data_IF_375225939255
#
_entry.id   IF_375225939255
#
_cell.length_a   1.000
_cell.length_b   1.000
_cell.length_c   1.000
_cell.angle_alpha   90.00
_cell.angle_beta   90.00
_cell.angle_gamma   90.00
#
_symmetry.space_group_name_H-M   'P 1'
#
loop_
_entity.id
_entity.type
_entity.pdbx_description
1 polymer ?
#
# COMPACT_ATOMS: atom_id res chain seq x y z
N UNK A 1 13.10 -11.61 20.41
CA UNK A 1 13.48 -12.50 19.65
C UNK A 1 12.15 -13.45 20.25
N UNK A 2 11.93 -13.53 21.71
CA UNK A 2 11.03 -14.44 22.14
C UNK A 2 9.46 -14.32 21.51
N UNK A 3 9.32 -13.14 21.20
CA UNK A 3 8.07 -12.63 20.64
C UNK A 3 7.47 -13.06 19.10
N UNK A 4 9.26 -13.24 18.37
CA UNK A 4 9.46 -13.16 17.10
C UNK A 4 9.33 -15.20 16.52
N UNK A 5 10.65 -15.45 17.52
CA UNK A 5 10.81 -17.12 17.33
C UNK A 5 9.43 -17.71 17.54
N UNK A 6 8.79 -17.58 18.71
CA UNK A 6 7.70 -18.31 19.26
C UNK A 6 6.45 -18.21 18.87
N UNK A 7 6.21 -18.76 17.77
CA UNK A 7 4.52 -18.93 17.28
C UNK A 7 3.30 -18.61 18.74
N UNK A 8 2.39 -17.80 19.07
CA UNK A 8 1.62 -17.50 19.48
C UNK A 8 2.02 -16.96 21.20
N UNK A 9 2.96 -16.42 21.10
CA UNK A 9 3.59 -15.55 22.21
C UNK A 9 3.78 -13.93 21.68
N UNK A 10 2.47 -13.59 21.75
CA UNK A 10 2.67 -11.52 21.89
C UNK A 10 3.64 -11.03 22.31
N UNK A 11 3.98 -9.86 22.17
CA UNK A 11 5.01 -8.50 22.51
C UNK A 11 4.48 -8.49 23.58
N UNK A 12 3.40 -8.22 24.22
CA UNK A 12 3.60 -7.89 25.85
C UNK A 12 3.54 -9.11 26.94
N UNK A 13 3.38 -10.11 26.14
CA UNK A 13 3.51 -12.25 26.87
C UNK A 13 5.27 -11.66 27.09
N UNK A 14 5.84 -11.94 25.71
CA UNK A 14 7.01 -11.98 26.35
C UNK A 14 7.92 -10.35 26.98
N UNK A 15 7.39 -9.62 27.19
CA UNK A 15 7.65 -8.06 27.82
C UNK A 15 8.30 -8.61 29.20
N UNK A 16 6.42 -9.13 29.76
CA UNK A 16 5.94 -9.56 31.40
C UNK A 16 7.16 -10.62 31.62
N UNK A 17 7.90 -11.36 30.63
CA UNK A 17 8.05 -12.55 30.78
C UNK A 17 9.89 -12.06 31.02
N UNK A 18 10.48 -10.98 30.19
CA UNK A 18 11.26 -10.80 30.20
C UNK A 18 11.54 -9.86 31.90
N UNK A 19 10.53 -8.77 31.78
CA UNK A 19 10.02 -7.86 33.33
C UNK A 19 10.90 -8.83 34.52
N UNK A 20 10.07 -10.38 34.25
CA UNK A 20 10.22 -10.94 35.62
C UNK A 20 11.44 -11.57 35.35
N UNK A 21 12.45 -12.00 34.70
CA UNK A 21 13.23 -11.96 34.46
C UNK A 21 14.60 -11.65 34.94
N UNK A 22 14.32 -10.34 35.32
CA UNK A 22 14.97 -9.12 35.57
C UNK A 22 15.34 -8.36 34.86
N UNK A 23 14.73 -7.92 33.42
CA UNK A 23 15.22 -6.94 32.60
C UNK A 23 14.45 -6.05 32.75
N UNK A 24 15.38 -4.70 33.15
CA UNK A 24 14.86 -3.41 33.21
C UNK A 24 14.16 -2.46 32.83
N UNK A 25 13.33 -1.95 33.18
CA UNK A 25 12.22 -1.23 31.97
C UNK A 25 12.86 0.03 30.41
N UNK A 26 14.00 0.30 31.41
CA UNK A 26 14.31 1.54 30.14
C UNK A 26 15.86 0.67 29.48
N UNK A 27 16.00 -0.13 29.50
CA UNK A 27 17.12 -1.42 28.77
C UNK A 27 16.84 -1.48 27.32
N UNK A 28 17.75 -0.91 26.69
CA UNK A 28 17.97 -0.40 24.76
C UNK A 28 16.94 -1.70 24.22
N UNK A 29 17.51 -2.73 24.48
CA UNK A 29 17.02 -3.74 23.76
C UNK A 29 15.37 -4.00 23.50
N UNK A 30 14.70 -4.00 25.44
CA UNK A 30 13.67 -3.75 25.48
C UNK A 30 12.58 -2.72 24.80
N UNK A 31 13.31 -1.69 24.35
CA UNK A 31 12.80 -0.31 24.18
C UNK A 31 12.81 -0.29 22.36
N UNK A 32 14.31 -0.60 22.17
CA UNK A 32 14.06 -0.77 20.36
C UNK A 32 13.07 -2.21 19.96
N UNK A 33 12.79 -3.24 20.58
CA UNK A 33 12.02 -4.09 20.39
C UNK A 33 10.77 -3.64 20.36
N UNK A 34 10.16 -2.54 21.39
CA UNK A 34 8.73 -1.99 21.47
C UNK A 34 8.64 -0.91 20.48
N UNK A 35 9.52 -0.01 20.25
CA UNK A 35 9.52 1.16 18.93
C UNK A 35 9.15 -0.22 17.56
N UNK A 36 9.65 -1.78 17.36
CA UNK A 36 9.49 -2.31 16.37
C UNK A 36 8.17 -3.05 16.23
N UNK A 37 7.87 -3.26 17.36
CA UNK A 37 6.79 -3.78 17.82
C UNK A 37 6.03 -2.87 17.34
N UNK A 38 5.45 -1.64 17.76
CA UNK A 38 4.46 -0.22 17.86
C UNK A 38 4.79 -0.09 15.91
N UNK A 39 5.45 -0.10 15.23
CA UNK A 39 5.94 0.34 13.88
C UNK A 39 5.08 -0.75 13.38
N UNK A 40 5.11 -2.31 13.15
CA UNK A 40 4.52 -3.38 12.97
C UNK A 40 2.98 -2.94 13.01
N UNK A 41 2.60 -2.97 14.04
CA UNK A 41 1.11 -2.71 14.34
C UNK A 41 0.30 -1.52 13.57
N UNK A 42 1.24 -0.43 13.59
CA UNK A 42 0.60 0.61 12.47
C UNK A 42 0.63 0.01 10.78
N UNK A 43 1.78 -1.06 11.03
CA UNK A 43 1.63 -1.68 9.33
C UNK A 43 0.30 -2.88 8.79
N UNK A 44 0.10 -2.99 10.16
CA UNK A 44 -0.84 -4.68 10.21
C UNK A 44 -2.09 -3.23 9.66
N UNK A 45 -2.04 -2.18 10.54
CA UNK A 45 -3.46 -0.89 10.23
C UNK A 45 -3.43 -0.23 8.96
N UNK A 46 -2.23 -0.49 8.07
CA UNK A 46 -2.32 0.00 6.46
C UNK A 46 -1.16 1.27 6.54
N UNK A 47 -0.73 1.46 7.57
CA UNK A 47 0.52 2.09 7.46
C UNK A 47 1.77 1.98 7.25
N UNK A 48 2.59 2.97 6.27
CA UNK A 48 3.84 2.29 5.84
C UNK A 48 4.84 3.10 6.71
N UNK A 49 4.15 4.21 7.44
CA UNK A 49 5.14 5.15 8.86
C UNK A 49 4.76 4.87 9.67
N UNK A 50 5.14 5.57 10.97
CA UNK A 50 4.50 6.36 11.66
C UNK A 50 5.33 8.37 11.65
N UNK A 51 4.54 9.01 12.33
CA UNK A 51 5.51 10.20 12.43
C UNK A 51 6.57 9.77 13.37
N UNK A 52 7.12 10.62 13.93
CA UNK A 52 8.24 10.39 14.99
C UNK A 52 7.39 10.63 16.42
N UNK A 53 6.75 12.07 16.52
CA UNK A 53 5.62 12.15 17.56
C UNK A 53 4.71 10.82 18.14
N UNK A 54 3.89 10.50 16.81
CA UNK A 54 3.20 9.32 17.12
C UNK A 54 4.04 7.84 17.63
N UNK A 55 4.80 7.80 16.63
CA UNK A 55 5.59 6.43 17.32
C UNK A 55 6.47 6.81 18.95
N UNK A 56 6.42 7.63 19.20
CA UNK A 56 7.25 8.21 20.33
C UNK A 56 6.00 7.29 21.47
N UNK A 57 4.78 8.57 21.50
CA UNK A 57 3.72 8.59 22.32
C UNK A 57 3.25 7.16 22.39
N UNK A 58 2.95 6.15 21.85
CA UNK A 58 2.17 5.05 21.25
C UNK A 58 3.49 3.84 21.99
N UNK A 59 4.38 4.04 21.98
CA UNK A 59 5.70 3.57 22.24
C UNK A 59 6.14 3.34 23.54
N UNK A 60 6.07 4.84 24.35
CA UNK A 60 5.62 5.32 25.75
C UNK A 60 4.62 4.40 26.50
N UNK A 61 3.64 4.19 25.65
CA UNK A 61 2.06 3.73 25.98
C UNK A 61 2.41 2.41 26.64
N UNK A 62 3.01 1.82 25.45
CA UNK A 62 3.07 0.10 25.27
C UNK A 62 4.12 -0.29 26.42
N UNK A 63 5.48 0.45 26.55
CA UNK A 63 6.46 0.27 27.08
C UNK A 63 6.11 0.70 28.86
N UNK A 64 5.32 1.50 29.10
CA UNK A 64 5.09 2.72 30.57
C UNK A 64 6.44 3.03 30.52
N UNK A 65 7.28 3.92 29.93
CA UNK A 65 8.66 4.28 30.15
C UNK A 65 8.57 5.85 29.64
N UNK A 66 9.23 6.91 30.08
CA UNK A 66 9.11 7.89 30.12
C UNK A 66 9.65 8.25 28.18
N UNK A 67 9.31 9.22 27.41
CA UNK A 67 9.41 9.78 26.24
C UNK A 67 11.04 10.01 25.48
N UNK A 68 11.56 10.73 26.64
CA UNK A 68 12.76 11.25 26.63
C UNK A 68 14.16 9.60 26.40
N UNK A 69 13.72 8.53 26.97
CA UNK A 69 14.32 7.31 26.50
C UNK A 69 14.15 6.73 25.55
N UNK A 70 13.02 6.40 24.96
CA UNK A 70 12.85 6.31 23.35
C UNK A 70 13.12 7.39 22.89
N UNK A 71 13.06 8.33 22.78
CA UNK A 71 14.08 9.44 21.84
C UNK A 71 15.18 8.89 21.76
N UNK A 72 16.17 8.98 22.57
CA UNK A 72 17.38 8.06 22.42
C UNK A 72 17.54 6.90 21.92
N UNK A 73 16.70 5.84 22.44
CA UNK A 73 16.45 4.62 21.86
C UNK A 73 16.15 4.65 19.74
N UNK A 74 15.67 5.86 19.74
CA UNK A 74 15.05 5.66 18.55
C UNK A 74 16.54 6.06 17.70
N UNK A 75 16.82 7.34 18.21
CA UNK A 75 18.07 8.14 17.20
C UNK A 75 19.42 6.77 17.40
N UNK A 76 19.47 6.26 18.44
CA UNK A 76 20.37 4.61 18.25
C UNK A 76 19.76 3.80 17.31
N UNK A 77 18.49 4.06 16.99
CA UNK A 77 18.41 3.04 16.05
C UNK A 77 18.31 3.41 14.57
N UNK A 78 17.95 4.69 14.34
CA UNK A 78 18.26 5.51 13.05
C UNK A 78 19.61 5.62 12.89
N UNK A 79 20.69 5.74 13.53
CA UNK A 79 22.19 5.78 13.49
C UNK A 79 22.51 4.23 13.11
N UNK A 80 21.92 3.41 13.43
CA UNK A 80 22.56 1.90 13.32
C UNK A 80 21.68 1.70 12.04
N UNK A 81 20.27 2.13 11.27
CA UNK A 81 19.89 1.74 9.77
C UNK A 81 18.64 0.82 10.41
N UNK A 82 18.47 0.57 11.82
CA UNK A 82 17.31 -0.54 12.25
C UNK A 82 16.33 -0.36 11.52
N UNK A 83 15.89 1.25 11.74
CA UNK A 83 14.83 1.87 11.19
C UNK A 83 15.28 3.01 10.23
N UNK A 84 13.74 3.02 9.58
CA UNK A 84 14.75 4.68 8.21
C UNK A 84 14.10 5.85 8.50
N UNK A 85 14.64 7.03 8.72
CA UNK A 85 14.44 8.11 8.34
C UNK A 85 13.93 9.03 7.08
N UNK A 86 12.59 9.13 6.52
CA UNK A 86 12.32 10.32 5.81
C UNK A 86 11.59 11.77 6.24
N UNK A 87 11.28 12.65 5.21
CA UNK A 87 10.67 14.23 5.61
C UNK A 87 9.87 13.87 4.69
N UNK A 88 8.35 14.04 5.61
CA UNK A 88 7.20 14.29 4.19
C UNK A 88 6.23 15.19 5.04
N UNK A 89 5.99 16.51 4.37
CA UNK A 89 4.62 17.46 4.85
C UNK A 89 5.68 18.09 6.25
N UNK A 90 7.29 18.27 6.12
CA UNK A 90 7.58 18.95 7.12
C UNK A 90 7.61 18.27 8.71
N UNK A 91 7.22 17.08 8.49
CA UNK A 91 7.15 15.82 9.62
C UNK A 91 8.63 14.98 9.33
N UNK A 92 8.89 14.55 10.64
CA UNK A 92 9.84 12.95 10.27
C UNK A 92 8.60 12.07 9.97
N UNK A 93 8.90 11.25 8.89
CA UNK A 93 8.53 9.82 8.59
C UNK A 93 9.69 8.79 9.30
N UNK A 94 9.03 8.08 10.37
CA UNK A 94 10.06 6.47 10.39
C UNK A 94 9.60 5.49 10.07
N UNK A 95 9.85 4.69 9.37
CA UNK A 95 9.52 3.48 8.86
C UNK A 95 10.74 2.29 9.17
N UNK A 96 10.06 1.17 9.00
CA UNK A 96 10.93 -0.17 9.17
C UNK A 96 11.15 -0.23 7.32
N UNK A 97 11.99 -0.76 7.58
CA UNK A 97 13.21 -0.79 6.21
C UNK A 97 12.65 -1.13 5.02
N UNK A 98 11.55 -2.73 5.31
CA UNK A 98 11.32 -3.38 3.96
C UNK A 98 9.66 -2.39 3.26
N UNK A 99 9.31 -1.83 4.41
CA UNK A 99 8.13 -0.44 3.85
C UNK A 99 8.89 0.41 3.35
N UNK A 100 9.58 1.10 3.69
CA UNK A 100 10.71 2.16 3.09
C UNK A 100 10.75 1.66 1.81
N UNK A 101 11.81 0.71 1.56
CA UNK A 101 12.02 0.14 -0.08
C UNK A 101 11.10 0.20 -0.57
N UNK A 102 9.88 -0.54 -0.03
CA UNK A 102 8.91 -1.20 -1.01
C UNK A 102 8.01 0.39 -1.58
N UNK A 103 7.95 1.08 -0.68
CA UNK A 103 7.16 2.38 -1.22
C UNK A 103 7.83 3.05 -2.16
N UNK A 104 8.90 3.44 -1.57
CA UNK A 104 10.03 4.02 -2.65
C UNK A 104 10.63 3.87 -4.09
N UNK A 105 10.26 2.42 -3.69
CA UNK A 105 10.67 1.55 -5.10
C UNK A 105 9.76 1.39 -5.71
N UNK A 106 8.31 1.52 -5.43
CA UNK A 106 6.94 1.61 -6.40
C UNK A 106 6.52 2.85 -7.12
N UNK A 107 7.23 4.03 -6.00
CA UNK A 107 6.96 5.45 -6.42
C UNK A 107 8.30 5.72 -7.30
N UNK A 108 9.41 4.98 -7.60
CA UNK A 108 10.71 5.47 -8.58
C UNK A 108 9.81 4.52 -9.96
N UNK A 109 9.54 3.62 -9.93
CA UNK A 109 9.09 2.31 -11.21
C UNK A 109 7.48 3.37 -11.30
N UNK A 110 6.74 3.80 -10.72
CA UNK A 110 5.36 4.81 -11.36
C UNK A 110 5.59 5.89 -11.97
N UNK A 111 6.83 6.76 -11.81
CA UNK A 111 7.31 7.98 -12.37
C UNK A 111 7.84 7.52 -13.35
N UNK A 112 8.88 6.19 -13.35
CA UNK A 112 9.30 5.73 -14.21
C UNK A 112 8.31 5.16 -16.03
N UNK A 113 7.14 5.00 -15.13
CA UNK A 113 6.19 4.23 -16.05
C UNK A 113 5.74 5.97 -16.91
N UNK A 114 5.32 6.63 -16.01
CA UNK A 114 4.46 8.10 -16.34
C UNK A 114 5.68 8.88 -17.71
N UNK A 115 6.84 8.96 -17.52
CA UNK A 115 7.91 9.48 -17.75
C UNK A 115 8.15 8.68 -18.93
N UNK A 116 8.22 7.67 -19.57
CA UNK A 116 8.20 6.68 -20.84
C UNK A 116 7.56 7.68 -21.89
N UNK A 117 7.50 7.32 -23.31
CA UNK A 117 6.56 7.33 -24.16
C UNK A 117 5.43 6.64 -24.36
N UNK A 118 4.73 7.33 -24.26
CA UNK A 118 3.16 6.82 -24.48
C UNK A 118 2.90 5.98 -25.66
N UNK A 119 2.57 4.85 -26.17
CA UNK A 119 1.80 4.93 -27.57
C UNK A 119 0.67 4.96 -27.72
N UNK A 120 0.48 6.14 -28.12
CA UNK A 120 -0.81 7.24 -28.18
C UNK A 120 -1.64 6.10 -28.52
N UNK A 121 -3.38 5.75 -28.82
CA UNK A 121 -3.93 5.19 -29.00
C UNK A 121 -4.42 6.15 -29.85
N UNK A 122 -4.32 5.89 -30.94
CA UNK A 122 -4.55 6.08 -32.25
C UNK A 122 -5.98 6.45 -32.29
N UNK A 123 -6.61 8.12 -32.38
CA UNK A 123 -7.75 8.46 -32.27
C UNK A 123 -8.80 7.82 -31.38
N UNK A 124 -8.16 8.34 -29.57
CA UNK A 124 -9.42 8.18 -28.62
C UNK A 124 -10.11 8.41 -28.76
N UNK A 125 -10.72 9.60 -29.21
CA UNK A 125 -12.02 10.37 -29.86
C UNK A 125 -12.97 9.11 -30.62
N UNK A 126 -12.69 8.72 -31.81
CA UNK A 126 -12.90 7.67 -32.07
C UNK A 126 -13.57 6.34 -31.50
N UNK A 127 -12.44 5.80 -30.45
CA UNK A 127 -12.38 4.47 -29.82
C UNK A 127 -13.60 5.08 -28.51
N UNK A 128 -13.64 6.14 -28.26
CA UNK A 128 -14.87 6.33 -27.06
C UNK A 128 -16.10 6.88 -28.03
N UNK A 129 -16.21 7.12 -29.41
CA UNK A 129 -17.65 7.13 -30.02
C UNK A 129 -18.16 5.39 -30.21
N UNK A 130 -17.12 4.87 -30.07
CA UNK A 130 -17.15 2.81 -30.51
C UNK A 130 -17.61 2.74 -28.86
N UNK A 131 -17.09 3.19 -27.96
CA UNK A 131 -17.50 2.39 -26.79
C UNK A 131 -18.87 2.93 -26.54
N UNK A 132 -19.37 4.00 -26.61
CA UNK A 132 -20.56 4.97 -26.52
C UNK A 132 -21.69 3.83 -27.36
N UNK A 133 -21.47 3.56 -28.41
CA UNK A 133 -22.35 3.16 -29.23
C UNK A 133 -22.66 1.49 -29.08
N UNK A 134 -21.52 0.75 -28.66
CA UNK A 134 -21.44 -0.63 -28.53
C UNK A 134 -21.81 -1.24 -26.85
N UNK A 135 -21.76 0.14 -25.87
CA UNK A 135 -22.53 0.08 -24.61
C UNK A 135 -23.67 -0.12 -24.80
N UNK A 136 -24.02 -1.15 -23.67
CA UNK A 136 -25.87 -0.87 -23.38
C UNK A 136 -25.66 -0.48 -21.93
N UNK A 137 -24.58 0.27 -21.24
CA UNK A 137 -24.64 0.65 -20.53
C UNK A 137 -24.14 2.52 -19.80
N UNK A 138 -25.48 3.17 -19.60
CA UNK A 138 -25.30 4.60 -19.63
C UNK A 138 -24.04 5.08 -18.55
N UNK A 139 -23.09 5.71 -19.20
CA UNK A 139 -21.94 6.27 -17.74
C UNK A 139 -22.20 7.67 -17.53
N UNK A 140 -21.98 7.68 -16.11
CA UNK A 140 -22.68 9.09 -15.69
C UNK A 140 -20.82 10.03 -16.15
N UNK A 141 -21.21 11.32 -15.74
CA UNK A 141 -20.23 11.82 -16.23
C UNK A 141 -18.68 11.74 -16.02
N UNK A 142 -18.77 11.33 -14.31
CA UNK A 142 -17.28 11.17 -13.75
C UNK A 142 -16.69 9.59 -14.16
N UNK A 143 -17.97 8.54 -14.23
CA UNK A 143 -17.08 7.47 -15.42
C UNK A 143 -16.91 8.15 -16.44
N UNK A 144 -17.88 8.64 -16.98
CA UNK A 144 -17.00 8.46 -18.40
C UNK A 144 -15.63 9.25 -18.48
N UNK A 145 -15.71 10.41 -17.78
CA UNK A 145 -14.14 11.26 -17.77
C UNK A 145 -13.39 9.91 -17.27
N UNK A 146 -13.49 9.18 -16.46
CA UNK A 146 -12.56 8.45 -16.22
C UNK A 146 -12.33 7.24 -17.09
N UNK A 147 -13.01 6.96 -17.94
CA UNK A 147 -12.80 6.08 -19.16
C UNK A 147 -12.28 6.96 -20.05
N UNK A 148 -11.83 7.98 -20.49
CA UNK A 148 -11.40 8.98 -21.03
C UNK A 148 -10.05 9.54 -20.29
N UNK A 149 -9.47 9.30 -19.11
CA UNK A 149 -8.28 9.75 -18.64
C UNK A 149 -7.66 8.49 -18.27
N UNK A 150 -8.75 7.30 -18.57
CA UNK A 150 -7.72 5.71 -18.91
C UNK A 150 -6.63 5.70 -20.03
N UNK A 151 -7.20 5.75 -21.16
CA UNK A 151 -7.44 5.95 -22.61
C UNK A 151 -5.90 6.85 -22.51
N UNK A 152 -5.73 7.75 -22.05
CA UNK A 152 -5.06 9.40 -22.53
C UNK A 152 -3.50 9.29 -21.49
N UNK A 153 -4.20 8.58 -20.47
CA UNK A 153 -3.17 8.05 -19.15
C UNK A 153 -1.96 6.72 -19.31
N UNK A 154 -1.36 6.56 -18.80
CA UNK A 154 -0.08 5.32 -18.61
C UNK A 154 -0.46 5.18 -17.14
N UNK A 155 -0.43 6.10 -16.35
CA UNK A 155 -0.97 4.98 -15.08
C UNK A 155 -2.12 5.86 -14.74
N UNK A 156 -3.32 5.36 -14.23
CA UNK A 156 -4.59 5.71 -13.35
C UNK A 156 -4.57 4.87 -12.09
N UNK A 157 -5.43 5.66 -10.68
CA UNK A 157 -5.94 5.40 -10.01
C UNK A 157 -7.35 5.61 -10.15
N UNK A 158 -8.09 4.41 -10.14
CA UNK A 158 -9.76 4.62 -9.67
C UNK A 158 -10.14 4.27 -8.38
N UNK A 159 -10.33 5.32 -7.64
CA UNK A 159 -11.07 5.20 -6.31
C UNK A 159 -12.87 5.74 -6.47
N UNK A 160 -12.93 5.53 -4.95
CA UNK A 160 -14.46 5.68 -4.58
C UNK A 160 -15.35 4.38 -3.81
N UNK A 161 -16.47 4.99 -2.88
CA UNK A 161 -16.56 4.25 -2.01
C UNK A 161 -17.44 2.94 -2.46
N UNK A 162 -18.18 2.60 -2.00
CA UNK A 162 -19.56 1.25 -1.90
C UNK A 162 -20.14 1.99 -2.91
N UNK A 163 -20.59 1.12 -3.95
CA UNK A 163 -22.47 1.76 -4.89
C UNK A 163 -21.67 2.35 -6.13
N UNK A 164 -20.46 3.23 -5.84
CA UNK A 164 -19.97 4.37 -6.91
C UNK A 164 -19.75 3.77 -8.55
N UNK A 165 -19.70 3.07 -9.06
CA UNK A 165 -20.45 1.80 -10.02
C UNK A 165 -18.61 1.84 -10.59
N UNK A 166 -17.45 1.87 -10.00
CA UNK A 166 -16.36 1.26 -10.17
C UNK A 166 -16.26 0.31 -11.22
N UNK A 167 -17.35 -1.05 -10.78
CA UNK A 167 -17.64 -2.04 -11.88
C UNK A 167 -17.46 -1.54 -13.27
N UNK A 168 -18.69 -0.65 -13.03
CA UNK A 168 -18.97 -0.50 -14.75
C UNK A 168 -18.38 0.46 -15.13
N UNK A 169 -17.69 1.68 -14.55
CA UNK A 169 -15.84 2.13 -14.75
C UNK A 169 -15.29 1.35 -15.81
N UNK A 170 -14.47 0.33 -14.60
CA UNK A 170 -13.49 -0.82 -15.21
C UNK A 170 -14.16 -1.36 -16.28
N UNK A 171 -15.35 -1.96 -16.57
CA UNK A 171 -15.97 -2.30 -17.96
C UNK A 171 -16.04 -1.30 -19.37
N UNK A 172 -15.77 -0.14 -18.99
CA UNK A 172 -16.14 0.83 -19.78
C UNK A 172 -14.23 0.56 -20.31
N UNK A 173 -13.43 0.83 -19.73
CA UNK A 173 -12.45 0.96 -19.18
C UNK A 173 -11.78 -0.12 -20.20
N UNK A 174 -11.98 -1.12 -20.16
CA UNK A 174 -11.83 -2.57 -20.65
C UNK A 174 -12.16 -2.25 -22.10
N UNK A 175 -13.34 -2.24 -22.14
CA UNK A 175 -14.23 -2.19 -23.55
C UNK A 175 -13.29 -1.17 -24.23
N UNK A 176 -12.76 0.31 -23.88
CA UNK A 176 -11.94 1.00 -24.54
C UNK A 176 -10.68 0.66 -25.03
N UNK A 177 -9.65 -0.28 -24.48
CA UNK A 177 -8.86 -1.00 -24.55
C UNK A 177 -8.60 -1.75 -25.75
N UNK A 178 -10.14 -2.49 -25.21
CA UNK A 178 -10.70 -3.57 -26.28
C UNK A 178 -10.61 -2.88 -27.50
N UNK A 179 -11.23 -1.86 -27.61
CA UNK A 179 -11.46 -1.22 -29.31
C UNK A 179 -9.96 -0.63 -29.96
N UNK A 180 -9.35 -0.28 -29.09
CA UNK A 180 -7.87 0.17 -29.22
C UNK A 180 -6.75 -0.98 -29.63
N UNK A 181 -7.76 -2.27 -29.46
CA UNK A 181 -6.59 -3.43 -30.27
C UNK A 181 -5.28 -3.44 -29.30
N UNK A 182 -5.61 -3.29 -27.64
CA UNK A 182 -4.72 -3.19 -26.54
C UNK A 182 -4.92 -4.65 -26.18
N UNK A 183 -3.62 -5.60 -25.45
CA UNK A 183 -3.86 -6.45 -24.95
C UNK A 183 -4.15 -6.06 -23.05
N UNK A 184 -4.87 -6.76 -22.80
CA UNK A 184 -5.44 -6.36 -21.19
C UNK A 184 -5.33 -7.62 -20.52
N UNK A 185 -4.64 -7.86 -19.27
CA UNK A 185 -4.61 -8.64 -17.99
C UNK A 185 -5.01 -8.11 -17.14
N UNK A 186 -5.48 -8.66 -16.66
CA UNK A 186 -6.62 -8.76 -14.95
C UNK A 186 -5.76 -8.78 -13.96
N UNK A 187 -5.38 -8.53 -12.83
CA UNK A 187 -4.73 -9.08 -11.58
C UNK A 187 -5.49 -8.44 -10.61
N UNK A 188 -5.71 -9.47 -9.45
CA UNK A 188 -6.33 -8.93 -8.20
C UNK A 188 -5.03 -9.13 -7.02
N UNK A 189 -5.22 -9.05 -5.99
CA UNK A 189 -4.53 -9.27 -4.44
C UNK A 189 -5.11 -10.52 -4.11
N UNK A 190 -6.30 -10.82 -4.49
CA UNK A 190 -6.50 -12.32 -3.73
C UNK A 190 -6.97 -13.13 -4.71
N UNK A 191 -7.39 -14.68 -4.49
CA UNK A 191 -8.01 -15.45 -5.11
C UNK A 191 -9.42 -14.96 -5.52
N UNK A 192 -10.05 -14.68 -4.31
CA UNK A 192 -11.50 -14.47 -4.09
C UNK A 192 -11.82 -13.32 -5.07
N UNK A 193 -10.90 -11.77 -5.22
CA UNK A 193 -11.25 -10.95 -5.59
C UNK A 193 -10.91 -11.06 -7.48
N UNK A 194 -10.09 -11.86 -7.53
CA UNK A 194 -9.49 -12.46 -9.03
C UNK A 194 -10.72 -13.24 -9.23
N UNK A 195 -11.44 -13.92 -8.99
CA UNK A 195 -12.33 -14.36 -9.22
C UNK A 195 -14.09 -13.75 -9.23
N UNK A 196 -13.71 -12.55 -8.67
CA UNK A 196 -15.14 -11.57 -8.83
C UNK A 196 -14.91 -11.13 -10.13
N UNK A 197 -13.32 -10.38 -10.58
CA UNK A 197 -13.06 -9.66 -11.51
C UNK A 197 -13.32 -9.91 -12.38
N UNK A 198 -12.74 -11.99 -12.89
CA UNK A 198 -13.36 -12.70 -13.73
C UNK A 198 -14.81 -12.53 -14.46
N UNK A 199 -15.90 -12.51 -13.13
CA UNK A 199 -17.21 -12.76 -13.20
C UNK A 199 -17.75 -11.39 -13.82
N UNK A 200 -17.18 -10.67 -12.85
CA UNK A 200 -17.46 -9.15 -13.89
C UNK A 200 -17.43 -8.57 -14.91
N UNK A 201 -15.96 -9.17 -15.30
CA UNK A 201 -15.70 -8.84 -16.91
C UNK A 201 -15.84 -9.63 -18.00
N UNK A 202 -15.76 -10.87 -17.40
CA UNK A 202 -15.86 -12.19 -18.21
C UNK A 202 -14.69 -12.00 -19.10
N UNK A 203 -13.55 -11.72 -18.20
CA UNK A 203 -11.99 -11.70 -18.70
C UNK A 203 -11.85 -12.49 -17.53
N UNK A 204 -10.45 -13.75 -17.94
CA UNK A 204 -9.51 -14.39 -16.93
C UNK A 204 -8.79 -13.52 -16.22
N UNK A 205 -9.03 -13.24 -14.65
CA UNK A 205 -7.94 -12.24 -13.91
C UNK A 205 -7.61 -13.00 -13.19
N UNK A 206 -6.03 -13.16 -12.84
CA UNK A 206 -4.93 -13.93 -11.98
C UNK A 206 -5.11 -12.73 -10.00
N UNK A 207 -4.32 -14.03 -9.42
CA UNK A 207 -3.95 -13.46 -8.73
C UNK A 207 -2.28 -12.63 -8.93
N UNK A 208 -2.08 -11.33 -8.48
CA UNK A 208 -0.78 -10.74 -8.70
C UNK A 208 0.38 -11.81 -8.53
N UNK A 209 0.59 -12.39 -7.45
CA UNK A 209 1.33 -13.17 -7.41
C UNK A 209 1.47 -14.98 -8.39
N UNK A 210 0.57 -15.24 -9.03
CA UNK A 210 0.18 -16.15 -10.30
C UNK A 210 0.66 -15.25 -11.93
N UNK A 211 0.54 -14.23 -11.72
CA UNK A 211 0.71 -13.06 -12.71
C UNK A 211 2.22 -13.14 -12.88
N UNK A 212 2.88 -12.96 -11.99
CA UNK A 212 4.53 -12.88 -11.50
C UNK A 212 5.25 -13.69 -11.49
N UNK A 213 4.98 -15.17 -11.51
CA UNK A 213 5.54 -16.51 -11.67
C UNK A 213 5.53 -16.83 -13.20
#
# INVERSE_FOLDING_TARGET
RLADDIWGIGFKTADSIAQKMGIEKGKFVRLRSGIFYTLNKLAELGHCYATREQLIEKASVLLEVEQPELEITLDEMLRTNDIIRDVFEEKEAIYLPPYYFSESGCAKRLVHLMSGRQKKCENPEKILEKVAQSSQITYDEIQWQAVKTAISSKVMVLTGGPGTGKTTTTLGIISAYKQAGCEIILAAPTGRAAKRMSEATGMEAKTIHRLLE
#
